data_IF_870090618369
#
_entry.id   IF_870090618369
#
_cell.length_a   1.000
_cell.length_b   1.000
_cell.length_c   1.000
_cell.angle_alpha   90.00
_cell.angle_beta   90.00
_cell.angle_gamma   90.00
#
_symmetry.space_group_name_H-M   'P 1'
#
loop_
_entity.id
_entity.type
_entity.pdbx_description
1 polymer ?
#
# COMPACT_ATOMS: atom_id res chain seq x y z
N UNK A 1 -11.80 4.77 6.30
CA UNK A 1 -10.50 5.07 5.45
C UNK A 1 -10.30 6.69 5.01
N UNK A 2 -8.42 6.88 5.60
CA UNK A 2 -7.93 7.92 5.13
C UNK A 2 -6.91 8.59 4.74
N UNK A 3 -6.13 9.25 4.86
CA UNK A 3 -4.60 9.14 4.63
C UNK A 3 -3.44 8.35 5.56
N UNK A 4 -2.80 8.02 4.99
CA UNK A 4 -1.49 7.80 6.37
C UNK A 4 -0.58 8.83 7.27
N UNK A 5 -1.36 10.07 7.02
CA UNK A 5 -1.09 11.03 7.86
C UNK A 5 -1.80 10.88 9.16
N UNK A 6 -0.39 11.19 9.91
CA UNK A 6 -0.63 10.31 11.66
C UNK A 6 -1.79 11.60 11.91
N UNK A 7 -2.21 12.60 11.86
CA UNK A 7 -3.12 13.74 12.31
C UNK A 7 -4.44 12.83 12.36
N UNK A 8 -4.80 12.60 11.18
CA UNK A 8 -6.05 11.57 10.85
C UNK A 8 -6.68 10.42 11.97
N UNK A 9 -5.60 9.41 11.88
CA UNK A 9 -5.62 8.49 12.76
C UNK A 9 -5.53 8.83 14.22
N UNK A 10 -4.74 9.96 14.71
CA UNK A 10 -5.03 9.94 16.08
C UNK A 10 -6.07 11.09 16.20
N UNK A 11 -6.83 11.86 15.40
CA UNK A 11 -8.36 12.48 15.69
C UNK A 11 -9.31 11.30 15.77
N UNK A 12 -9.16 10.75 15.00
CA UNK A 12 -10.02 9.76 14.74
C UNK A 12 -10.48 8.66 16.43
N UNK A 13 -8.99 8.17 16.89
CA UNK A 13 -9.35 7.38 18.01
C UNK A 13 -9.29 8.64 19.00
N UNK A 14 -8.76 9.58 18.93
CA UNK A 14 -9.21 10.77 20.35
C UNK A 14 -10.55 10.91 20.53
N UNK A 15 -11.31 10.83 18.95
CA UNK A 15 -13.05 10.98 19.55
C UNK A 15 -13.65 10.30 19.33
N UNK A 16 -13.58 8.80 19.38
CA UNK A 16 -14.21 7.35 18.93
C UNK A 16 -13.41 6.43 19.54
N UNK A 17 -12.16 6.25 20.26
CA UNK A 17 -11.62 5.46 20.52
C UNK A 17 -11.98 4.74 21.84
N UNK A 18 -13.05 5.62 22.92
CA UNK A 18 -13.80 5.42 23.64
C UNK A 18 -14.10 4.32 23.87
N UNK A 19 -15.16 5.02 22.30
CA UNK A 19 -16.73 4.28 23.03
C UNK A 19 -16.85 3.54 21.44
N UNK A 20 -16.58 3.12 20.44
CA UNK A 20 -16.16 2.41 19.58
C UNK A 20 -14.70 1.55 19.49
N UNK A 21 -15.33 0.34 18.55
CA UNK A 21 -14.40 -0.78 17.92
C UNK A 21 -13.76 0.06 16.46
N UNK A 22 -12.72 0.11 15.95
CA UNK A 22 -13.00 0.79 14.91
C UNK A 22 -11.50 0.05 14.35
N UNK A 23 -11.34 -0.32 13.18
CA UNK A 23 -9.92 -0.39 12.47
C UNK A 23 -9.82 0.64 11.46
N UNK A 24 -8.73 1.44 12.01
CA UNK A 24 -7.94 2.71 10.85
C UNK A 24 -7.45 1.96 9.70
N UNK A 25 -8.28 2.17 8.66
CA UNK A 25 -7.28 1.56 7.37
C UNK A 25 -7.09 2.78 6.48
N UNK A 26 -5.63 2.30 6.03
CA UNK A 26 -5.61 3.84 4.26
C UNK A 26 -6.58 3.28 3.39
N UNK A 27 -6.55 4.88 3.09
CA UNK A 27 -7.74 4.50 1.39
C UNK A 27 -6.94 4.07 0.96
N UNK A 28 -7.18 3.08 -0.28
CA UNK A 28 -6.36 2.45 -1.48
C UNK A 28 -6.52 3.70 -2.33
N UNK A 29 -7.25 4.58 -2.46
CA UNK A 29 -7.30 5.34 -3.82
C UNK A 29 -6.18 6.91 -2.93
N UNK A 30 -5.79 6.84 -1.99
CA UNK A 30 -4.86 7.41 -1.27
C UNK A 30 -3.24 6.95 -1.68
N UNK A 31 -3.27 5.53 -1.55
CA UNK A 31 -2.35 4.88 -1.90
C UNK A 31 -1.34 4.57 -3.12
N UNK A 32 -3.07 4.80 -4.12
CA UNK A 32 -2.35 4.28 -5.39
C UNK A 32 -2.12 6.02 -6.17
N UNK A 33 -2.53 7.03 -5.47
CA UNK A 33 -1.94 8.00 -6.14
C UNK A 33 -0.54 8.58 -5.37
N UNK A 34 -0.46 8.32 -4.68
CA UNK A 34 1.11 8.37 -3.85
C UNK A 34 1.80 7.29 -4.72
N UNK A 35 1.48 6.08 -5.03
CA UNK A 35 2.28 5.14 -5.87
C UNK A 35 2.44 5.08 -7.29
N UNK A 36 1.31 5.96 -7.53
CA UNK A 36 1.38 6.52 -9.37
C UNK A 36 2.77 7.74 -9.23
N UNK A 37 2.22 8.71 -8.24
CA UNK A 37 3.46 9.74 -8.07
C UNK A 37 4.78 9.15 -7.96
N UNK A 38 4.88 8.00 -7.08
CA UNK A 38 6.44 7.62 -6.92
C UNK A 38 7.11 6.66 -8.38
N UNK A 39 6.19 6.25 -9.10
CA UNK A 39 6.73 5.42 -10.16
C UNK A 39 6.81 6.41 -11.61
N UNK A 40 6.64 7.42 -11.39
CA UNK A 40 6.74 8.36 -12.67
C UNK A 40 8.28 8.62 -13.06
N UNK A 41 9.46 8.43 -12.47
CA UNK A 41 10.30 8.04 -13.18
C UNK A 41 10.40 6.53 -13.77
N UNK A 42 10.16 5.33 -12.96
CA UNK A 42 9.99 4.37 -13.44
C UNK A 42 9.41 3.93 -14.88
N UNK A 43 10.48 2.97 -15.59
CA UNK A 43 9.35 2.65 -17.14
C UNK A 43 8.11 2.50 -17.55
N UNK A 44 7.41 2.75 -18.08
CA UNK A 44 5.86 2.56 -18.23
C UNK A 44 5.83 0.65 -17.97
N UNK A 45 6.41 -0.10 -18.55
CA UNK A 45 6.19 -1.56 -18.40
C UNK A 45 6.08 -1.79 -17.00
N UNK A 46 7.26 -1.75 -16.14
CA UNK A 46 7.16 -1.72 -14.58
C UNK A 46 6.49 -1.34 -13.96
N UNK A 47 5.96 0.31 -14.67
CA UNK A 47 5.09 0.91 -13.70
C UNK A 47 3.79 0.44 -13.50
N UNK A 48 3.32 0.02 -14.38
CA UNK A 48 2.12 -1.16 -14.92
C UNK A 48 2.19 -2.68 -14.47
N UNK A 49 3.30 -3.15 -14.10
CA UNK A 49 2.97 -3.98 -13.78
C UNK A 49 2.95 -4.04 -12.02
N UNK A 50 3.97 -3.17 -11.28
CA UNK A 50 4.00 -2.49 -10.05
C UNK A 50 2.15 -2.36 -9.75
N UNK A 51 1.35 -1.40 -10.38
CA UNK A 51 0.11 -1.02 -10.30
C UNK A 51 -0.88 -1.98 -10.42
N UNK A 52 -0.44 -3.18 -11.01
CA UNK A 52 -1.70 -4.39 -11.58
C UNK A 52 -0.75 -5.05 -9.66
N UNK A 53 -0.05 -5.78 -9.77
CA UNK A 53 0.36 -6.26 -8.48
C UNK A 53 -0.45 -6.03 -7.13
N UNK A 54 -0.62 -4.43 -7.18
CA UNK A 54 -1.30 -3.66 -6.09
C UNK A 54 -2.61 -3.96 -6.27
N UNK A 55 -3.03 -3.98 -7.78
CA UNK A 55 -4.84 -4.16 -7.29
C UNK A 55 -5.48 -5.69 -6.84
N UNK A 56 -3.72 -6.49 -7.66
CA UNK A 56 -4.25 -8.19 -7.36
C UNK A 56 -4.03 -8.27 -5.67
N UNK A 57 -3.28 -7.60 -4.98
CA UNK A 57 -3.37 -7.49 -3.48
C UNK A 57 -4.77 -7.04 -3.17
N UNK A 58 -5.26 -5.95 -3.50
CA UNK A 58 -6.60 -4.95 -2.97
C UNK A 58 -7.74 -6.06 -3.24
N UNK A 59 -7.46 -6.92 -4.32
CA UNK A 59 -8.56 -8.23 -4.75
C UNK A 59 -8.22 -9.58 -3.78
N UNK A 60 -7.65 -9.25 -2.86
CA UNK A 60 -6.92 -10.66 -2.53
C UNK A 60 -8.49 -11.69 -1.37
N UNK A 61 -9.12 -12.05 -1.44
CA UNK A 61 -10.13 -13.20 -0.77
C UNK A 61 -10.08 -13.31 0.47
N UNK A 62 -8.95 -13.34 1.11
CA UNK A 62 -8.61 -13.25 2.69
C UNK A 62 -7.38 -12.49 2.83
N UNK A 63 -7.12 -12.20 4.13
CA UNK A 63 -6.14 -12.05 4.53
C UNK A 63 -5.02 -12.93 4.52
N UNK A 64 -4.69 -14.18 4.69
CA UNK A 64 -3.52 -14.92 4.65
C UNK A 64 -3.30 -15.77 2.81
N UNK A 65 -4.61 -14.98 1.95
CA UNK A 65 -4.08 -14.69 0.56
C UNK A 65 -3.05 -13.45 0.09
N UNK A 66 -3.55 -12.64 1.01
CA UNK A 66 -2.94 -11.12 1.11
C UNK A 66 -1.67 -11.37 1.06
N UNK A 67 -1.52 -11.80 2.50
CA UNK A 67 0.05 -12.43 3.06
C UNK A 67 0.98 -12.98 2.27
N UNK A 68 0.47 -14.28 1.73
CA UNK A 68 1.32 -14.84 0.61
C UNK A 68 1.23 -13.81 -0.36
N UNK A 69 0.42 -13.28 -1.06
CA UNK A 69 0.65 -12.38 -2.17
C UNK A 69 1.74 -11.18 -2.35
N UNK A 70 1.84 -10.88 -0.76
CA UNK A 70 2.70 -9.27 -0.93
C UNK A 70 4.23 -9.67 -0.73
N UNK A 71 4.10 -11.01 -0.03
CA UNK A 71 5.82 -11.48 0.43
C UNK A 71 6.11 -11.79 -1.33
N UNK A 72 5.32 -13.08 -2.24
CA UNK A 72 5.81 -13.43 -3.31
C UNK A 72 6.24 -11.72 -4.02
N UNK A 73 5.18 -10.63 -4.65
CA UNK A 73 5.44 -9.23 -4.83
C UNK A 73 6.30 -8.64 -4.64
N UNK A 74 6.80 -8.68 -2.90
CA UNK A 74 8.20 -7.83 -2.80
C UNK A 74 9.04 -8.31 -3.26
N UNK A 75 9.31 -9.66 -2.99
CA UNK A 75 10.82 -10.72 -3.51
C UNK A 75 10.63 -10.32 -5.05
N UNK A 76 9.23 -10.41 -6.26
CA UNK A 76 9.37 -9.98 -7.45
C UNK A 76 10.14 -8.37 -7.68
N UNK A 77 9.83 -7.65 -6.64
CA UNK A 77 10.17 -5.89 -6.58
C UNK A 77 11.82 -5.84 -6.75
N UNK A 78 12.15 -6.87 -5.74
CA UNK A 78 12.75 -6.62 -5.03
C UNK A 78 14.21 -7.50 -6.16
N UNK A 79 14.01 -7.96 -6.65
CA UNK A 79 14.81 -8.52 -7.94
C UNK A 79 15.34 -7.52 -9.28
N UNK A 80 13.69 -6.38 -9.23
CA UNK A 80 14.47 -5.80 -10.61
C UNK A 80 14.95 -4.02 -10.02
N UNK A 81 16.02 -4.20 -10.45
CA UNK A 81 17.16 -3.50 -10.13
C UNK A 81 16.35 -1.81 -9.92
N UNK A 82 15.26 -1.14 -10.92
CA UNK A 82 14.56 -0.03 -10.70
C UNK A 82 13.58 0.12 -9.58
N UNK A 83 13.35 -0.78 -8.97
CA UNK A 83 12.01 -0.86 -7.84
C UNK A 83 12.95 -1.33 -6.47
N UNK A 84 13.76 -1.61 -6.83
CA UNK A 84 14.54 -1.74 -4.84
C UNK A 84 14.25 -0.15 -4.09
N UNK A 85 13.89 0.84 -4.62
CA UNK A 85 13.68 1.46 -3.52
C UNK A 85 12.38 2.18 -3.28
N UNK A 86 11.49 1.47 -4.09
CA UNK A 86 10.24 1.60 -3.91
C UNK A 86 9.70 0.47 -3.55
N UNK A 87 9.88 -0.61 -3.31
CA UNK A 87 9.58 -1.67 -2.49
C UNK A 87 10.42 -0.92 -1.30
N UNK A 88 10.81 -0.53 -0.57
CA UNK A 88 11.45 -0.08 0.57
C UNK A 88 10.74 1.19 1.34
N UNK A 89 10.28 1.45 0.56
CA UNK A 89 9.05 2.54 0.45
C UNK A 89 7.57 2.17 0.59
N UNK A 90 7.48 1.31 -0.27
CA UNK A 90 5.89 0.56 0.09
C UNK A 90 6.24 0.03 1.29
N UNK A 91 6.91 -1.24 2.01
CA UNK A 91 6.83 -1.55 3.28
C UNK A 91 6.76 -0.27 4.32
N UNK A 92 7.45 0.65 3.83
CA UNK A 92 7.36 2.04 5.85
C UNK A 92 5.72 2.37 5.71
N UNK A 93 5.06 1.94 4.57
CA UNK A 93 3.26 2.52 4.41
C UNK A 93 2.71 1.80 5.42
#
# INVERSE_FOLDING_TARGET
>A
MADAEAAQPNAVTRVFGVDCEFVYLMCFYHVMAKVHEKLKDVSEYLSKQVMADIYDLHCADSQDVYDEQVQQIITKWSDEEQLGWFQGYFERT
#
